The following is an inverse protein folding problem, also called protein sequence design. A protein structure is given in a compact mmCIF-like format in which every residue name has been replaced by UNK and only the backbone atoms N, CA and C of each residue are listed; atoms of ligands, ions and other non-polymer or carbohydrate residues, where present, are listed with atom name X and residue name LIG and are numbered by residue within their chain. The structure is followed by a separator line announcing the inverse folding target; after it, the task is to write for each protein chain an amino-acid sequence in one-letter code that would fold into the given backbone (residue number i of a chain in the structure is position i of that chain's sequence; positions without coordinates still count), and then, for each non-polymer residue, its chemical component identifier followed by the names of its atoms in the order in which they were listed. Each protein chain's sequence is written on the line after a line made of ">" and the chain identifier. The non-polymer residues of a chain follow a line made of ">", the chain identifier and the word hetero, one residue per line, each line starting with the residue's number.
data_IF_869311533750
#
_entry.id   IF_869311533750
#
_cell.length_a   1.000
_cell.length_b   1.000
_cell.length_c   1.000
_cell.angle_alpha   90.00
_cell.angle_beta   90.00
_cell.angle_gamma   90.00
#
_symmetry.space_group_name_H-M   'P 1'
#
loop_
_entity.id
_entity.type
_entity.pdbx_description
1 polymer ?
#
# COMPACT_ATOMS: atom_id res chain seq x y z
N UNK A 1 -1.14 -0.30 -4.96
CA UNK A 1 -0.26 -1.33 -4.29
C UNK A 1 0.45 -1.17 -5.80
N UNK A 2 1.78 -1.21 -6.11
CA UNK A 2 2.88 -1.99 -7.81
C UNK A 2 3.16 -3.66 -7.38
N UNK A 3 2.49 -4.47 -8.08
CA UNK A 3 2.66 -5.85 -7.94
C UNK A 3 4.16 -5.79 -8.54
N UNK A 4 4.78 -7.35 -8.01
CA UNK A 4 5.86 -7.71 -8.88
C UNK A 4 5.60 -7.75 -10.02
N UNK A 5 6.29 -8.50 -11.28
CA UNK A 5 5.89 -8.71 -12.50
C UNK A 5 5.33 -10.00 -12.25
N UNK A 6 5.24 -11.05 -11.67
CA UNK A 6 4.63 -12.34 -11.26
C UNK A 6 3.53 -11.80 -11.16
N UNK A 7 3.04 -11.27 -9.94
CA UNK A 7 1.73 -11.12 -9.49
C UNK A 7 0.59 -10.25 -10.40
N UNK A 8 1.78 -8.98 -10.86
CA UNK A 8 0.80 -8.23 -12.31
C UNK A 8 0.23 -9.43 -13.02
N UNK A 9 1.58 -10.58 -13.98
CA UNK A 9 1.09 -11.47 -14.94
C UNK A 9 0.22 -12.25 -14.49
N UNK A 10 0.06 -12.56 -13.10
CA UNK A 10 -1.35 -13.61 -12.61
C UNK A 10 -2.37 -12.71 -12.73
N UNK A 11 -2.45 -11.34 -12.19
CA UNK A 11 -4.10 -10.76 -12.09
C UNK A 11 -4.06 -10.28 -13.44
N UNK A 12 -3.27 -10.30 -14.42
CA UNK A 12 -3.49 -10.22 -15.26
C UNK A 12 -4.28 -11.23 -16.31
N UNK A 13 -3.95 -12.10 -16.31
CA UNK A 13 -4.05 -13.22 -16.39
C UNK A 13 -5.48 -14.42 -15.60
N UNK A 14 -6.03 -13.48 -14.63
CA UNK A 14 -7.38 -13.76 -13.79
C UNK A 14 -7.17 -14.64 -12.97
N UNK A 15 -6.14 -15.22 -12.99
CA UNK A 15 -5.44 -16.09 -11.97
C UNK A 15 -5.10 -15.70 -10.60
N UNK A 16 -6.32 -15.14 -9.83
CA UNK A 16 -5.74 -14.64 -8.69
C UNK A 16 -5.73 -15.78 -7.36
N UNK A 17 -5.92 -16.88 -7.40
CA UNK A 17 -6.09 -17.99 -7.07
C UNK A 17 -4.52 -18.25 -6.43
N UNK A 18 -3.96 -17.65 -7.97
CA UNK A 18 -2.02 -18.31 -7.65
C UNK A 18 -1.58 -17.21 -7.16
N UNK A 19 -1.90 -15.92 -6.55
CA UNK A 19 -1.62 -14.85 -5.99
C UNK A 19 -0.80 -15.32 -4.44
N UNK A 20 0.48 -14.78 -4.05
CA UNK A 20 0.75 -15.16 -2.56
C UNK A 20 0.09 -14.86 -1.61
N UNK A 21 0.09 -16.03 -0.80
CA UNK A 21 -0.30 -15.02 0.41
C UNK A 21 0.18 -14.40 1.29
N UNK A 22 1.34 -14.04 1.05
CA UNK A 22 2.36 -12.65 1.84
C UNK A 22 1.88 -11.47 0.85
N UNK A 23 1.52 -11.55 -0.78
CA UNK A 23 1.45 -10.27 -1.47
C UNK A 23 -0.55 -9.79 -0.87
N UNK A 24 -1.49 -11.02 -0.94
CA UNK A 24 -2.76 -10.89 -0.75
C UNK A 24 -2.90 -9.87 1.10
N UNK A 25 -2.19 -10.80 2.32
CA UNK A 25 -2.28 -10.24 3.31
C UNK A 25 -1.93 -8.67 3.45
N UNK A 26 -1.05 -8.26 2.84
CA UNK A 26 -0.24 -7.19 2.71
C UNK A 26 -1.44 -5.98 2.19
N UNK A 27 -1.70 -6.65 0.81
CA UNK A 27 -2.78 -5.83 0.37
C UNK A 27 -4.02 -5.63 1.11
N UNK A 28 -4.78 -6.11 1.34
CA UNK A 28 -5.58 -6.88 2.60
C UNK A 28 -5.26 -6.03 3.28
N UNK A 29 -4.35 -5.50 4.51
CA UNK A 29 -3.96 -5.15 5.37
C UNK A 29 -4.40 -3.64 4.95
N UNK A 30 -3.08 -3.03 3.90
CA UNK A 30 -3.08 -1.83 3.41
C UNK A 30 -5.07 -1.22 3.11
N UNK A 31 -5.43 -2.13 2.54
CA UNK A 31 -7.13 -1.79 2.11
C UNK A 31 -7.81 -1.88 3.50
N UNK A 32 -7.94 -2.59 4.75
CA UNK A 32 -8.21 -2.44 5.71
C UNK A 32 -8.19 -1.39 6.13
N UNK A 33 -6.87 -0.79 6.43
CA UNK A 33 -6.24 0.35 7.25
C UNK A 33 -6.85 1.97 6.52
N UNK A 34 -6.88 1.43 5.11
CA UNK A 34 -7.22 2.66 4.25
C UNK A 34 -9.24 2.65 4.43
N UNK A 35 -9.47 1.86 5.13
CA UNK A 35 -11.54 2.25 4.75
C UNK A 35 -11.60 1.97 6.59
N UNK A 36 -11.11 1.60 7.40
CA UNK A 36 -11.26 1.43 9.11
C UNK A 36 -10.67 2.23 9.80
N UNK A 37 -8.90 3.00 9.71
CA UNK A 37 -8.68 3.45 10.45
C UNK A 37 -8.94 5.33 10.33
N UNK A 38 -9.22 5.84 11.74
CA UNK A 38 -9.77 7.01 11.44
C UNK A 38 -9.29 8.11 11.09
N UNK A 39 -7.96 8.20 10.84
CA UNK A 39 -6.84 8.61 10.34
C UNK A 39 -7.26 8.99 8.86
N UNK A 40 -7.65 7.82 8.27
CA UNK A 40 -7.94 7.40 6.70
C UNK A 40 -9.70 7.77 6.71
N UNK A 41 -10.53 8.22 7.07
CA UNK A 41 -11.47 8.39 7.30
C UNK A 41 -11.77 10.11 7.03
N UNK A 42 -11.15 10.93 7.71
CA UNK A 42 -10.98 12.13 7.29
C UNK A 42 -10.98 12.70 5.96
N UNK A 43 -11.55 14.08 6.05
CA UNK A 43 -11.92 14.84 4.56
C UNK A 43 -10.71 14.80 4.22
N UNK A 44 -9.35 14.85 4.77
CA UNK A 44 -7.54 15.22 4.18
C UNK A 44 -7.66 14.08 3.34
N UNK A 45 -7.77 12.70 3.92
CA UNK A 45 -7.06 11.51 3.20
C UNK A 45 -8.61 10.97 2.77
N UNK A 46 -9.78 10.61 3.24
CA UNK A 46 -10.46 9.56 2.20
C UNK A 46 -10.88 10.24 0.84
N UNK A 47 -10.77 9.38 -0.21
CA UNK A 47 -10.66 9.54 -1.61
C UNK A 47 -10.22 10.18 -2.02
N UNK A 48 -8.66 10.74 -1.36
CA UNK A 48 -8.30 11.43 -1.90
C UNK A 48 -6.62 11.21 -1.80
N UNK A 49 -6.01 11.43 -3.04
CA UNK A 49 -4.92 10.83 -3.35
C UNK A 49 -3.35 10.73 -2.41
N UNK A 50 -3.85 11.94 -1.44
CA UNK A 50 -3.06 11.61 -0.18
C UNK A 50 -3.43 10.76 0.95
N UNK A 51 -4.77 10.44 0.72
CA UNK A 51 -5.06 9.11 1.09
C UNK A 51 -4.53 7.85 0.92
N UNK A 52 -4.56 7.91 -0.14
CA UNK A 52 -4.53 6.84 -0.97
C UNK A 52 -2.88 6.46 -0.48
N UNK A 53 -2.20 7.46 -0.86
CA UNK A 53 -0.47 7.66 -0.31
C UNK A 53 -0.50 7.32 0.96
N UNK A 54 -1.26 7.60 1.88
CA UNK A 54 -1.17 7.98 3.34
C UNK A 54 -1.91 6.14 3.55
N UNK A 55 -2.49 5.74 3.03
CA UNK A 55 -2.61 4.18 3.23
C UNK A 55 -1.64 2.78 3.09
N UNK A 56 -0.76 3.17 2.42
CA UNK A 56 0.52 2.46 1.98
C UNK A 56 0.94 3.23 3.43
N UNK A 57 1.68 4.22 3.03
CA UNK A 57 3.28 4.51 3.86
C UNK A 57 2.62 4.35 5.47
N UNK A 58 1.24 4.79 6.10
CA UNK A 58 0.85 4.85 7.60
C UNK A 58 0.91 3.40 7.62
N UNK A 59 0.23 1.90 6.66
CA UNK A 59 0.11 0.97 7.43
C UNK A 59 1.87 0.51 7.24
N UNK A 60 2.55 0.77 6.27
CA UNK A 60 3.94 0.03 6.58
C UNK A 60 4.77 0.42 7.41
N UNK A 61 4.12 1.95 7.97
CA UNK A 61 5.03 2.62 9.16
C UNK A 61 4.43 2.04 10.83
N UNK A 62 3.59 2.03 10.55
CA UNK A 62 2.38 2.22 12.09
C UNK A 62 1.12 0.68 12.41
N UNK A 63 1.07 0.13 11.43
CA UNK A 63 0.13 -1.11 11.74
C UNK A 63 0.59 -2.40 11.38
N UNK A 64 1.35 -2.46 10.27
CA UNK A 64 2.64 -3.81 10.21
C UNK A 64 3.60 -4.33 11.41
N UNK A 65 2.92 -5.36 11.02
CA UNK A 65 4.22 -6.10 12.54
C UNK A 65 5.56 -6.11 11.80
N UNK A 66 6.34 -6.05 12.37
CA UNK A 66 7.90 -6.15 12.10
C UNK A 66 8.46 -7.20 12.98
N UNK A 67 9.66 -8.36 13.01
CA UNK A 67 9.72 -8.79 14.49
C UNK A 67 10.60 -8.02 15.44
N UNK A 68 11.19 -7.12 14.81
CA UNK A 68 11.63 -6.04 15.77
C UNK A 68 11.76 -4.57 15.10
N UNK A 69 12.46 -4.07 15.58
CA UNK A 69 12.60 -2.86 15.29
C UNK A 69 13.69 -2.61 14.47
N UNK A 70 15.09 -3.07 14.70
CA UNK A 70 15.75 -2.89 13.46
C UNK A 70 15.35 -3.43 11.96
N UNK A 71 14.56 -4.37 11.95
CA UNK A 71 13.97 -4.98 10.65
C UNK A 71 12.88 -3.92 9.94
N UNK A 72 12.12 -3.05 11.03
CA UNK A 72 10.97 -2.37 10.53
C UNK A 72 11.51 -1.42 10.09
N UNK A 73 13.30 -0.27 11.09
CA UNK A 73 13.70 0.37 10.41
C UNK A 73 14.61 0.13 9.09
N UNK A 74 15.04 -0.79 8.81
CA UNK A 74 15.50 -1.41 7.66
C UNK A 74 14.76 -1.42 6.42
N UNK A 75 13.39 -2.03 6.83
CA UNK A 75 12.70 -2.20 5.92
C UNK A 75 12.09 -0.77 5.01
N UNK A 76 11.71 0.46 6.07
CA UNK A 76 11.59 1.59 5.98
C UNK A 76 12.33 2.66 4.80
N UNK A 77 13.73 2.39 5.71
CA UNK A 77 14.71 3.14 5.04
C UNK A 77 15.36 3.06 3.90
N UNK A 78 15.55 0.88 3.92
CA UNK A 78 16.87 0.66 2.69
C UNK A 78 15.53 -0.74 2.14
N UNK A 79 14.60 -0.86 2.38
CA UNK A 79 14.10 -1.88 2.08
C UNK A 79 12.79 -2.14 1.17
N UNK A 80 12.14 -2.69 1.42
CA UNK A 80 11.32 -3.12 0.96
C UNK A 80 9.95 -2.29 0.99
N UNK A 81 9.99 -1.35 2.11
CA UNK A 81 8.85 -0.27 2.41
C UNK A 81 8.87 0.76 1.92
N UNK A 82 10.53 0.70 2.35
CA UNK A 82 10.98 2.72 1.47
C UNK A 82 10.42 1.90 -0.11
N UNK A 83 10.64 0.80 -1.07
CA UNK A 83 10.01 1.05 -2.15
C UNK A 83 8.59 1.20 -2.78
N UNK A 84 8.04 0.58 -2.11
CA UNK A 84 6.17 0.59 -1.81
C UNK A 84 6.04 1.92 -1.79
N UNK A 85 6.78 2.63 -0.52
CA UNK A 85 6.04 4.03 -0.59
C UNK A 85 7.06 4.77 -1.82
N UNK A 86 8.13 5.03 -1.91
CA UNK A 86 8.06 5.46 -3.23
C UNK A 86 7.16 4.96 -4.97
N UNK A 87 6.89 4.26 -4.95
CA UNK A 87 5.97 3.51 -5.83
C UNK A 87 5.01 4.17 -5.61
N UNK A 88 4.19 4.05 -4.27
CA UNK A 88 2.72 4.77 -3.98
C UNK A 88 3.14 6.13 -4.02
N UNK A 89 3.98 6.95 -4.28
CA UNK A 89 4.44 8.47 -4.10
C UNK A 89 4.14 8.25 -5.83
N UNK A 90 4.96 8.19 -6.60
CA UNK A 90 4.89 8.35 -8.37
C UNK A 90 3.78 7.81 -8.60
N UNK A 91 3.09 7.04 -8.18
CA UNK A 91 1.16 6.43 -8.78
C UNK A 91 0.67 8.01 -8.40
N UNK A 92 0.74 8.39 -7.31
CA UNK A 92 -0.37 10.10 -6.71
C UNK A 92 0.30 10.78 -8.01
N UNK A 93 1.72 10.77 -7.97
CA UNK A 93 2.32 12.28 -8.84
C UNK A 93 1.65 12.41 -10.10
N UNK A 94 1.56 10.79 -10.59
CA UNK A 94 1.17 10.83 -12.42
C UNK A 94 -0.57 11.02 -12.34
N UNK A 95 -1.49 11.21 -11.52
CA UNK A 95 -2.71 11.53 -10.91
C UNK A 95 -2.88 12.90 -11.12
N UNK A 96 -3.23 13.80 -11.78
CA UNK A 96 -3.01 15.40 -11.55
C UNK A 96 -4.24 15.96 -10.76
N UNK A 97 -5.49 15.15 -11.77
CA UNK A 97 -6.89 15.45 -11.72
C UNK A 97 -8.33 14.15 -11.10
N UNK A 98 -7.31 13.23 -10.92
CA UNK A 98 -8.74 12.40 -10.60
C UNK A 98 -8.47 12.47 -8.49
N UNK A 99 -10.25 12.36 -8.56
CA UNK A 99 -10.61 12.13 -7.35
C UNK A 99 -10.76 10.50 -7.12
N UNK A 100 -10.52 10.04 -6.17
CA UNK A 100 -10.39 8.09 -5.49
C UNK A 100 -11.98 8.02 -5.55
N UNK A 101 -12.60 7.14 -6.30
CA UNK A 101 -13.74 7.20 -6.01
C UNK A 101 -13.68 5.31 -5.17
N UNK A 102 -13.97 4.99 -4.45
CA UNK A 102 -13.99 3.61 -3.66
C UNK A 102 -15.71 3.26 -3.91
#
# INVERSE_FOLDING_TARGET
>A
MAPNPEALSKLQLGQEEELSGQFNNLVNGVMEYALTAESQLENTTRGTLFGAYNAVTGYLQNVRNFKDDEIKFRSLFYGDALKKNQSALTFVRALPNMVMRY
#
